data_IF_711137359218
#
_entry.id   IF_711137359218
#
_cell.length_a   1.000
_cell.length_b   1.000
_cell.length_c   1.000
_cell.angle_alpha   90.00
_cell.angle_beta   90.00
_cell.angle_gamma   90.00
#
_symmetry.space_group_name_H-M   'P 1'
#
loop_
_entity.id
_entity.type
_entity.pdbx_description
1 polymer ?
#
# COMPACT_ATOMS: atom_id res chain seq x y z
N UNK A 1 2.72 3.27 16.40
CA UNK A 1 1.24 3.43 17.20
C UNK A 1 1.55 4.91 17.01
N UNK A 2 0.35 5.18 16.33
CA UNK A 2 -0.57 6.31 15.81
C UNK A 2 -0.57 7.21 17.17
N UNK A 3 0.44 8.56 16.89
CA UNK A 3 1.00 9.54 18.09
C UNK A 3 -0.97 10.34 18.50
N UNK A 4 -1.22 10.35 19.33
CA UNK A 4 -2.78 10.69 19.48
C UNK A 4 -2.42 12.27 20.20
N UNK A 5 -2.76 13.55 19.70
CA UNK A 5 -2.74 14.69 20.56
C UNK A 5 -4.40 15.55 20.40
N UNK A 6 -4.42 16.45 21.51
CA UNK A 6 -5.78 16.95 21.25
C UNK A 6 -5.59 18.32 20.33
N UNK A 7 -7.10 18.39 20.01
CA UNK A 7 -6.99 20.23 19.43
C UNK A 7 -6.47 21.32 19.73
N UNK A 8 -6.32 20.88 21.58
CA UNK A 8 -5.40 22.38 22.27
C UNK A 8 -3.92 22.28 21.75
N UNK A 9 -3.39 21.10 21.65
CA UNK A 9 -2.25 20.98 21.24
C UNK A 9 -1.69 21.29 20.02
N UNK A 10 -2.57 20.95 18.86
CA UNK A 10 -2.66 21.02 17.79
C UNK A 10 -2.60 22.84 17.18
N UNK A 11 -3.00 23.45 18.11
CA UNK A 11 -3.43 24.79 17.78
C UNK A 11 -1.89 25.53 18.94
N UNK A 12 -1.66 25.18 20.42
CA UNK A 12 -0.89 25.71 21.01
C UNK A 12 0.42 25.54 20.51
N UNK A 13 0.95 24.21 20.26
CA UNK A 13 1.97 23.64 19.40
C UNK A 13 2.11 22.78 18.38
N UNK A 14 1.76 23.75 17.55
CA UNK A 14 1.41 22.96 16.06
C UNK A 14 2.61 22.71 14.94
N UNK A 15 4.12 22.82 15.46
CA UNK A 15 5.11 22.59 15.14
C UNK A 15 5.28 20.97 15.39
N UNK A 16 5.04 20.53 16.87
CA UNK A 16 5.23 19.59 17.46
C UNK A 16 4.39 18.47 16.65
N UNK A 17 3.27 18.75 16.55
CA UNK A 17 2.04 18.02 16.10
C UNK A 17 2.31 17.66 14.61
N UNK A 18 3.06 18.76 13.69
CA UNK A 18 3.32 18.48 12.33
C UNK A 18 4.13 17.78 11.94
N UNK A 19 5.20 17.84 12.89
CA UNK A 19 6.64 17.02 13.05
C UNK A 19 6.32 15.74 12.93
N UNK A 20 5.16 14.90 14.15
CA UNK A 20 4.45 13.82 14.05
C UNK A 20 4.08 13.60 12.41
N UNK A 21 3.15 14.13 12.25
CA UNK A 21 2.27 14.24 10.94
C UNK A 21 3.12 14.29 10.16
N UNK A 22 4.25 14.22 9.48
CA UNK A 22 5.19 14.66 8.40
C UNK A 22 5.29 12.89 8.30
N UNK A 23 5.86 11.81 9.29
CA UNK A 23 6.15 10.07 9.47
C UNK A 23 4.99 9.65 9.24
N UNK A 24 3.94 9.86 10.25
CA UNK A 24 3.12 9.36 10.25
C UNK A 24 1.35 9.33 10.31
N UNK A 25 0.53 8.76 10.15
CA UNK A 25 -1.18 9.43 10.98
C UNK A 25 -0.75 9.45 12.07
N UNK A 26 -1.80 11.10 12.19
CA UNK A 26 -1.61 11.31 13.85
C UNK A 26 -3.28 11.68 14.22
N UNK A 27 -3.89 11.07 15.33
CA UNK A 27 -4.95 11.72 16.03
C UNK A 27 -5.10 12.44 16.78
N UNK A 28 -6.64 13.11 16.02
CA UNK A 28 -6.34 14.52 17.26
C UNK A 28 -7.89 14.38 17.61
N UNK A 29 -7.92 14.46 18.81
CA UNK A 29 -9.16 14.49 20.03
C UNK A 29 -9.68 15.94 20.27
N UNK A 30 -10.93 15.46 20.71
CA UNK A 30 -12.09 16.66 20.69
C UNK A 30 -12.22 16.26 21.79
N UNK A 31 -12.24 16.79 23.33
CA UNK A 31 -13.26 16.73 24.50
C UNK A 31 -13.03 15.11 24.82
N UNK A 32 -11.74 14.42 24.62
CA UNK A 32 -11.72 13.33 25.00
C UNK A 32 -12.47 12.20 23.70
N UNK A 33 -12.75 12.68 22.68
CA UNK A 33 -13.17 11.44 21.62
C UNK A 33 -12.39 11.93 20.76
N UNK A 34 -12.03 11.01 19.86
CA UNK A 34 -11.23 10.46 18.76
C UNK A 34 -11.78 11.03 17.55
N UNK A 35 -12.06 12.51 17.26
CA UNK A 35 -12.91 12.64 16.32
C UNK A 35 -11.87 13.01 14.15
N UNK A 36 -10.53 13.24 14.62
CA UNK A 36 -9.90 13.23 13.05
C UNK A 36 -8.26 12.55 12.80
N UNK A 37 -8.15 12.39 12.15
CA UNK A 37 -6.81 12.32 11.69
C UNK A 37 -6.09 13.23 10.56
N UNK A 38 -5.02 13.50 11.28
CA UNK A 38 -4.24 14.66 10.49
C UNK A 38 -2.26 13.96 10.05
N UNK A 39 -2.14 13.98 8.63
CA UNK A 39 -1.00 13.82 8.43
C UNK A 39 -0.38 14.73 7.34
N UNK A 40 0.48 14.53 7.33
CA UNK A 40 1.38 15.33 5.24
C UNK A 40 0.30 14.86 4.19
N UNK A 41 0.31 15.59 3.35
CA UNK A 41 -0.30 15.56 1.98
C UNK A 41 0.27 13.92 1.56
N UNK A 42 2.10 13.93 1.69
CA UNK A 42 2.66 12.73 1.12
C UNK A 42 1.98 11.06 2.14
N UNK A 43 2.21 10.99 3.21
CA UNK A 43 1.79 10.19 3.78
C UNK A 43 -0.02 10.02 3.48
N UNK A 44 -0.73 11.00 3.38
CA UNK A 44 -1.92 10.76 2.81
C UNK A 44 -2.48 10.05 1.17
N UNK A 45 -1.23 10.76 0.85
CA UNK A 45 -1.38 9.84 -0.81
C UNK A 45 -0.76 8.78 -0.59
N UNK A 46 -0.08 8.06 0.27
CA UNK A 46 0.76 6.84 0.55
C UNK A 46 -0.46 5.85 0.81
N UNK A 47 -0.93 5.89 2.10
CA UNK A 47 -2.01 5.77 2.77
C UNK A 47 -3.14 5.20 1.48
N UNK A 48 -3.45 6.28 0.74
CA UNK A 48 -4.90 5.71 -0.15
C UNK A 48 -3.85 4.97 -1.40
N UNK A 49 -3.34 4.99 -1.63
CA UNK A 49 -2.18 4.38 -2.57
C UNK A 49 -2.54 2.93 -2.62
N UNK A 50 -1.68 2.23 -0.80
CA UNK A 50 -1.80 1.25 0.02
C UNK A 50 -2.88 0.75 0.18
N UNK A 51 -3.98 1.67 0.70
CA UNK A 51 -5.43 0.86 0.80
C UNK A 51 -5.95 0.51 -0.75
N UNK A 52 -5.69 1.23 -1.44
CA UNK A 52 -6.40 0.76 -3.44
C UNK A 52 -5.33 -0.45 -3.51
N UNK A 53 -4.01 -0.62 -2.94
CA UNK A 53 -3.35 -1.85 -3.39
C UNK A 53 -3.91 -2.90 -3.10
N UNK A 54 -3.67 -3.28 -1.65
CA UNK A 54 -4.20 -4.07 -0.82
C UNK A 54 -5.80 -4.46 -1.27
N UNK A 55 -6.35 -3.47 -1.05
CA UNK A 55 -7.85 -3.82 -2.56
C UNK A 55 -7.71 -4.49 -3.42
N UNK A 56 -7.11 -4.37 -4.22
CA UNK A 56 -6.50 -4.92 -5.49
C UNK A 56 -6.17 -6.43 -5.33
N UNK A 57 -5.18 -6.47 -4.37
CA UNK A 57 -4.26 -7.57 -4.63
C UNK A 57 -4.93 -9.13 -4.51
N UNK A 58 -6.24 -9.27 -2.92
CA UNK A 58 -6.41 -10.28 -3.69
C UNK A 58 -7.06 -10.60 -4.84
N UNK A 59 -7.49 -9.54 -5.74
CA UNK A 59 -8.12 -9.88 -7.23
C UNK A 59 -7.10 -10.82 -8.13
N UNK A 60 -6.15 -9.61 -7.84
CA UNK A 60 -4.59 -9.89 -8.55
C UNK A 60 -4.17 -11.48 -8.56
N UNK A 61 -3.62 -11.46 -7.39
CA UNK A 61 -3.83 -12.93 -6.67
C UNK A 61 -4.76 -14.19 -7.53
N UNK A 62 -5.62 -13.80 -7.86
CA UNK A 62 -6.63 -14.66 -7.94
C UNK A 62 -6.14 -15.40 -8.97
N UNK A 63 -6.53 -13.96 -10.29
CA UNK A 63 -6.20 -14.24 -11.24
C UNK A 63 -4.93 -14.75 -12.25
N UNK A 64 -3.79 -14.27 -11.45
CA UNK A 64 -2.62 -14.73 -11.31
C UNK A 64 -2.39 -16.43 -11.13
N UNK A 65 -3.40 -17.05 -10.03
CA UNK A 65 -3.57 -18.58 -10.32
C UNK A 65 -4.32 -18.88 -11.09
N UNK A 66 -5.69 -18.26 -11.31
CA UNK A 66 -6.67 -18.77 -12.38
C UNK A 66 -5.90 -19.33 -13.89
N UNK A 67 -4.99 -17.99 -14.15
CA UNK A 67 -4.03 -17.87 -15.88
C UNK A 67 -2.72 -19.23 -15.64
N UNK A 68 -2.51 -19.07 -14.63
CA UNK A 68 -1.33 -19.94 -14.31
C UNK A 68 -2.15 -21.32 -14.37
N UNK A 69 -3.58 -21.63 -14.29
CA UNK A 69 -4.07 -22.96 -14.24
C UNK A 69 -4.29 -23.44 -15.66
N UNK A 70 -4.85 -22.26 -16.57
CA UNK A 70 -4.71 -22.75 -17.29
C UNK A 70 -3.51 -22.35 -18.44
N UNK A 71 -2.31 -22.11 -17.91
CA UNK A 71 -1.34 -21.85 -18.56
C UNK A 71 -0.65 -23.70 -18.61
N UNK A 72 -0.69 -24.18 -17.61
CA UNK A 72 -0.30 -25.05 -17.44
C UNK A 72 -1.06 -26.40 -17.95
N UNK A 73 -2.48 -26.27 -17.94
CA UNK A 73 -3.38 -27.13 -18.84
C UNK A 73 -3.37 -26.95 -20.20
N UNK A 74 -2.63 -25.79 -20.85
CA UNK A 74 -2.11 -25.70 -22.09
C UNK A 74 -1.01 -25.89 -22.82
N UNK A 75 -0.31 -26.78 -21.39
CA UNK A 75 1.13 -27.01 -21.84
C UNK A 75 1.82 -26.10 -21.71
N UNK A 76 1.66 -24.65 -21.78
CA UNK A 76 2.26 -23.22 -21.57
C UNK A 76 3.65 -23.27 -20.46
N UNK A 77 3.96 -23.90 -20.32
CA UNK A 77 4.97 -24.69 -19.03
C UNK A 77 6.59 -24.10 -19.17
N UNK A 78 7.12 -23.52 -18.45
CA UNK A 78 8.90 -23.29 -18.46
C UNK A 78 9.36 -25.00 -17.78
N UNK A 79 10.05 -25.63 -18.50
CA UNK A 79 11.19 -26.67 -17.84
C UNK A 79 12.37 -26.34 -17.53
N UNK A 80 12.78 -25.62 -16.73
CA UNK A 80 13.95 -24.79 -16.68
C UNK A 80 13.84 -24.64 -15.40
N UNK A 81 15.23 -23.93 -14.36
CA UNK A 81 15.27 -23.19 -13.07
C UNK A 81 14.43 -22.38 -13.04
N UNK A 82 13.74 -22.12 -11.65
CA UNK A 82 12.35 -20.42 -11.56
C UNK A 82 13.59 -19.45 -11.61
N UNK A 83 15.01 -18.88 -11.92
CA UNK A 83 15.60 -18.07 -11.92
C UNK A 83 15.52 -17.97 -13.76
N UNK A 84 15.57 -18.72 -14.44
CA UNK A 84 14.93 -18.21 -15.83
C UNK A 84 13.71 -18.47 -16.21
N UNK A 85 12.56 -18.98 -15.39
CA UNK A 85 11.86 -18.44 -15.24
C UNK A 85 10.90 -17.22 -15.26
N UNK A 86 11.64 -16.43 -13.91
CA UNK A 86 11.52 -14.93 -14.08
C UNK A 86 12.20 -14.40 -14.82
N UNK A 87 13.36 -14.30 -15.19
CA UNK A 87 14.22 -13.97 -16.67
C UNK A 87 12.76 -13.68 -17.76
N UNK A 88 12.75 -14.59 -18.24
CA UNK A 88 11.74 -14.90 -19.28
C UNK A 88 10.27 -13.97 -18.76
N UNK A 89 9.58 -14.07 -17.64
CA UNK A 89 8.58 -13.14 -17.33
C UNK A 89 8.79 -11.72 -17.50
N UNK A 90 10.36 -11.63 -16.85
CA UNK A 90 10.45 -10.01 -17.11
C UNK A 90 10.24 -9.54 -18.45
N UNK A 91 10.93 -10.42 -19.60
CA UNK A 91 11.11 -10.11 -20.87
C UNK A 91 10.25 -9.79 -21.48
N UNK A 92 8.89 -10.85 -21.20
CA UNK A 92 7.66 -10.49 -21.75
C UNK A 92 6.65 -9.75 -21.19
N UNK A 93 6.89 -9.33 -19.82
CA UNK A 93 6.05 -7.87 -19.40
C UNK A 93 6.79 -6.81 -19.78
N UNK A 94 7.93 -6.60 -20.39
CA UNK A 94 8.69 -5.02 -20.76
C UNK A 94 8.36 -5.57 -22.37
N UNK A 95 8.01 -6.57 -23.21
CA UNK A 95 7.89 -6.50 -24.80
C UNK A 95 6.09 -6.25 -24.87
N UNK A 96 5.40 -6.33 -23.69
CA UNK A 96 4.10 -6.18 -23.73
C UNK A 96 3.50 -4.89 -22.99
N UNK A 97 4.18 -4.21 -22.25
CA UNK A 97 3.93 -3.04 -21.78
C UNK A 97 4.18 -1.80 -23.35
#
# INVERSE_FOLDING_TARGET
>A
MDAIYSATMLRDRPREVKEAARHNLVRITENGNGAFVFCSEEIYREKIAEAAEQAAYETRVSMGIERGRADVAAGRVFDGSLDNLFAEAERRAVAHG
#
